data_IF_739427482209
#
_entry.id   IF_739427482209
#
_cell.length_a   1.000
_cell.length_b   1.000
_cell.length_c   1.000
_cell.angle_alpha   90.00
_cell.angle_beta   90.00
_cell.angle_gamma   90.00
#
_symmetry.space_group_name_H-M   'P 1'
#
loop_
_entity.id
_entity.type
_entity.pdbx_description
1 polymer ?
#
# COMPACT_ATOMS: atom_id res chain seq x y z
N UNK A 1 27.72 -13.81 38.40
CA UNK A 1 27.04 -13.32 36.83
C UNK A 1 25.36 -12.83 37.63
N UNK A 2 25.24 -11.64 37.11
CA UNK A 2 23.60 -11.08 37.62
C UNK A 2 22.36 -12.14 36.97
N UNK A 3 21.97 -11.84 38.24
CA UNK A 3 20.53 -13.16 38.79
C UNK A 3 19.38 -12.56 38.75
N UNK A 4 18.96 -11.60 37.53
CA UNK A 4 18.14 -10.63 37.52
C UNK A 4 16.85 -10.80 36.35
N UNK A 5 16.64 -11.94 35.99
CA UNK A 5 15.63 -12.20 35.25
C UNK A 5 14.39 -12.00 35.32
N UNK A 6 14.20 -10.42 34.84
CA UNK A 6 12.69 -9.88 35.05
C UNK A 6 11.75 -10.45 34.50
N UNK A 7 11.68 -11.68 33.88
CA UNK A 7 10.48 -12.50 33.36
C UNK A 7 9.95 -13.40 34.73
N UNK A 8 10.84 -13.87 35.40
CA UNK A 8 10.55 -14.45 36.71
C UNK A 8 9.29 -14.04 37.52
N UNK A 9 8.89 -13.33 37.34
CA UNK A 9 7.52 -12.67 38.27
C UNK A 9 6.23 -12.55 37.10
N UNK A 10 5.61 -12.90 36.32
CA UNK A 10 4.93 -13.13 35.21
C UNK A 10 4.31 -14.62 35.11
N UNK A 11 4.55 -15.60 35.72
CA UNK A 11 3.86 -16.90 36.10
C UNK A 11 2.69 -16.65 37.01
N UNK A 12 2.84 -15.95 37.66
CA UNK A 12 2.44 -16.18 39.69
C UNK A 12 0.57 -15.43 39.01
N UNK A 13 0.39 -14.87 38.36
CA UNK A 13 -0.93 -13.73 37.92
C UNK A 13 -1.61 -14.50 37.10
N UNK A 14 -2.00 -15.78 36.62
CA UNK A 14 -2.44 -16.58 36.24
C UNK A 14 -3.28 -18.01 36.85
N UNK A 15 -3.60 -18.05 37.85
CA UNK A 15 -3.92 -18.82 38.59
C UNK A 15 -4.68 -18.47 40.06
N UNK A 16 -5.91 -18.06 39.56
CA UNK A 16 -6.98 -18.04 40.70
C UNK A 16 -8.43 -17.02 39.92
N UNK A 17 -9.25 -18.06 38.99
CA UNK A 17 -10.63 -18.41 39.55
C UNK A 17 -11.47 -19.21 38.84
N UNK A 18 -11.55 -20.29 39.31
CA UNK A 18 -12.68 -20.99 38.99
C UNK A 18 -13.28 -21.46 40.14
N UNK A 19 -14.66 -21.35 40.08
CA UNK A 19 -15.80 -21.84 41.37
C UNK A 19 -16.91 -21.76 40.26
N UNK A 20 -17.31 -23.12 39.72
CA UNK A 20 -18.64 -23.70 39.88
C UNK A 20 -19.91 -23.21 40.11
N UNK A 21 -20.93 -23.08 39.40
CA UNK A 21 -22.19 -23.81 39.37
C UNK A 21 -23.16 -24.12 38.53
N UNK A 22 -23.72 -25.53 37.94
CA UNK A 22 -24.96 -25.79 37.65
C UNK A 22 -26.31 -25.38 37.04
N UNK A 23 -26.52 -25.98 35.49
CA UNK A 23 -27.57 -26.31 35.32
C UNK A 23 -28.78 -25.08 34.51
N UNK A 24 -28.84 -25.25 33.33
CA UNK A 24 -30.44 -25.37 33.02
C UNK A 24 -31.30 -25.41 31.17
N UNK A 25 -31.57 -25.99 30.60
CA UNK A 25 -32.91 -25.90 29.45
C UNK A 25 -32.51 -25.12 28.56
N UNK A 26 -32.32 -25.26 27.09
CA UNK A 26 -32.72 -25.27 26.10
C UNK A 26 -33.70 -23.86 25.23
N UNK A 27 -33.16 -23.97 24.01
CA UNK A 27 -33.90 -23.38 22.93
C UNK A 27 -33.14 -22.36 22.29
N UNK A 28 -33.20 -22.02 20.84
CA UNK A 28 -33.45 -21.19 20.34
C UNK A 28 -32.45 -20.71 19.58
N UNK A 29 -32.97 -20.62 18.01
CA UNK A 29 -32.88 -19.70 16.75
C UNK A 29 -31.15 -19.00 16.75
N UNK A 30 -30.46 -19.71 15.40
CA UNK A 30 -29.98 -18.50 14.41
C UNK A 30 -29.40 -17.11 14.71
N UNK A 31 -28.15 -17.21 14.31
CA UNK A 31 -27.64 -15.55 14.53
C UNK A 31 -26.29 -16.39 13.41
N UNK A 32 -26.67 -15.95 12.57
CA UNK A 32 -26.20 -15.27 11.39
C UNK A 32 -24.42 -14.71 11.30
N UNK A 33 -23.31 -15.33 11.77
CA UNK A 33 -22.25 -15.09 11.93
C UNK A 33 -21.66 -14.20 10.63
N UNK A 34 -22.07 -12.71 10.62
CA UNK A 34 -21.58 -11.50 10.23
C UNK A 34 -19.57 -11.88 10.69
N UNK A 35 -18.84 -12.36 9.74
CA UNK A 35 -17.62 -12.43 9.68
C UNK A 35 -17.52 -10.83 9.75
N UNK A 36 -17.37 -10.07 10.48
CA UNK A 36 -16.66 -8.49 10.26
C UNK A 36 -15.58 -8.83 9.86
N UNK A 37 -15.40 -8.62 8.39
CA UNK A 37 -13.53 -8.85 7.75
C UNK A 37 -13.12 -7.10 8.47
N UNK A 38 -12.10 -7.49 9.19
CA UNK A 38 -11.45 -6.32 9.86
C UNK A 38 -10.16 -6.24 8.99
N UNK A 39 -10.59 -5.55 8.25
CA UNK A 39 -9.38 -4.48 6.83
C UNK A 39 -8.12 -4.37 7.97
N UNK A 40 -7.17 -5.16 8.22
CA UNK A 40 -5.81 -4.60 8.91
C UNK A 40 -5.41 -3.79 7.75
N UNK A 41 -5.92 -2.73 7.37
CA UNK A 41 -4.76 -1.43 6.95
C UNK A 41 -3.73 -1.40 7.98
N UNK A 42 -2.71 -1.60 7.84
CA UNK A 42 -0.98 -1.63 7.39
C UNK A 42 -1.29 -0.82 6.78
N UNK A 43 -0.68 0.33 7.50
CA UNK A 43 -0.55 1.47 7.00
C UNK A 43 0.84 1.66 6.05
N UNK A 44 0.91 1.61 4.42
CA UNK A 44 1.61 1.73 3.65
C UNK A 44 2.36 2.84 3.78
N UNK A 45 3.23 2.76 4.82
CA UNK A 45 3.83 4.08 5.19
C UNK A 45 5.11 4.46 4.20
N UNK A 46 4.76 4.66 3.16
CA UNK A 46 5.76 5.31 2.44
C UNK A 46 5.52 6.61 2.30
N UNK A 47 6.43 6.98 3.49
CA UNK A 47 6.67 8.44 3.90
C UNK A 47 7.53 9.00 2.88
N UNK A 48 6.99 9.35 1.63
CA UNK A 48 7.63 10.71 0.68
C UNK A 48 7.95 11.13 1.50
N UNK A 49 9.40 11.62 2.48
CA UNK A 49 10.11 12.51 3.21
C UNK A 49 10.40 13.40 1.62
N UNK A 50 9.83 14.64 1.98
CA UNK A 50 9.78 15.60 0.72
C UNK A 50 10.84 16.64 1.75
N UNK A 51 11.34 16.72 2.90
CA UNK A 51 12.42 17.34 3.49
C UNK A 51 13.50 17.63 2.17
N UNK A 52 13.61 19.17 2.00
CA UNK A 52 14.76 19.47 1.12
C UNK A 52 15.83 19.22 1.87
N UNK A 53 16.53 18.11 1.87
CA UNK A 53 17.64 17.83 2.10
C UNK A 53 19.11 18.90 1.41
N UNK A 54 18.77 20.07 1.83
CA UNK A 54 19.74 21.25 1.84
C UNK A 54 21.20 21.21 2.74
N UNK A 55 21.68 20.27 2.87
CA UNK A 55 23.56 20.14 3.36
C UNK A 55 23.88 18.80 2.54
N UNK A 56 24.48 19.12 1.45
CA UNK A 56 25.77 19.01 1.45
C UNK A 56 26.12 19.19 -0.07
N UNK A 57 26.48 20.25 -0.30
CA UNK A 57 27.15 20.89 -1.86
C UNK A 57 28.29 20.29 -1.85
N UNK A 58 28.39 19.01 -1.93
CA UNK A 58 29.94 18.38 -2.45
C UNK A 58 29.18 18.18 -4.42
N UNK A 59 29.51 18.92 -5.19
CA UNK A 59 29.51 19.18 -6.35
C UNK A 59 30.32 18.03 -6.87
N UNK A 60 30.00 16.85 -6.87
CA UNK A 60 31.00 15.93 -8.09
C UNK A 60 30.33 16.63 -8.78
N UNK A 61 30.89 17.19 -9.98
CA UNK A 61 31.02 17.34 -11.16
C UNK A 61 30.46 15.52 -11.96
N UNK A 62 29.99 14.99 -12.00
CA UNK A 62 29.24 14.05 -12.86
C UNK A 62 29.44 14.20 -14.09
N UNK A 63 31.04 14.25 -14.31
CA UNK A 63 31.54 14.46 -16.09
C UNK A 63 30.57 13.40 -16.82
N UNK A 64 29.75 13.97 -17.27
CA UNK A 64 28.65 13.31 -18.31
C UNK A 64 29.88 12.66 -19.83
N UNK A 65 30.66 12.66 -19.82
CA UNK A 65 31.90 12.19 -20.77
C UNK A 65 33.25 11.38 -19.90
N UNK A 66 32.27 10.89 -18.76
CA UNK A 66 33.83 9.91 -18.01
C UNK A 66 33.48 8.40 -18.42
N UNK A 67 34.14 8.00 -19.34
CA UNK A 67 34.18 6.95 -20.30
C UNK A 67 34.32 5.73 -19.59
N UNK A 68 34.38 5.99 -18.19
CA UNK A 68 34.06 4.07 -17.50
C UNK A 68 32.35 4.49 -16.60
N UNK A 69 31.93 5.21 -16.91
CA UNK A 69 30.53 5.52 -16.43
C UNK A 69 29.77 4.91 -17.57
N UNK A 70 28.52 3.85 -17.00
CA UNK A 70 27.63 3.36 -17.93
C UNK A 70 26.81 5.10 -18.59
N UNK A 71 26.20 4.74 -19.52
CA UNK A 71 26.00 5.74 -20.35
C UNK A 71 24.15 5.25 -19.47
N UNK A 72 23.23 6.22 -19.05
CA UNK A 72 22.20 6.23 -18.11
C UNK A 72 21.19 7.87 -19.28
N UNK A 73 20.08 7.02 -19.51
CA UNK A 73 18.94 8.09 -19.74
C UNK A 73 18.58 9.02 -18.92
N UNK A 74 18.55 9.69 -19.49
CA UNK A 74 18.03 10.93 -18.90
C UNK A 74 16.23 10.83 -18.38
N UNK A 75 15.75 11.04 -16.87
CA UNK A 75 14.40 10.86 -16.58
C UNK A 75 13.93 11.97 -16.43
N UNK A 76 12.67 12.69 -17.14
CA UNK A 76 12.26 13.80 -16.40
C UNK A 76 10.88 13.43 -15.53
N UNK A 77 11.01 13.85 -14.38
CA UNK A 77 10.20 14.03 -13.42
C UNK A 77 8.91 14.92 -13.66
N UNK A 78 7.58 15.25 -14.39
CA UNK A 78 6.28 15.28 -14.37
C UNK A 78 5.39 15.22 -13.19
N UNK A 79 5.12 16.32 -12.68
CA UNK A 79 3.70 16.38 -11.66
C UNK A 79 2.49 16.59 -12.30
N UNK A 80 1.65 15.73 -12.22
CA UNK A 80 0.31 16.16 -12.35
C UNK A 80 -0.90 16.31 -11.07
N UNK A 81 -1.12 17.37 -11.09
CA UNK A 81 -2.20 17.51 -9.79
C UNK A 81 -3.91 17.07 -10.24
N UNK A 82 -3.94 15.89 -9.53
CA UNK A 82 -5.42 15.34 -9.61
C UNK A 82 -5.83 15.00 -8.37
N UNK A 83 -7.33 15.31 -8.05
CA UNK A 83 -8.30 15.54 -7.37
C UNK A 83 -8.22 14.40 -6.71
N UNK A 84 -7.74 14.18 -4.50
CA UNK A 84 -7.60 13.51 -3.58
C UNK A 84 -8.69 11.96 -3.97
N UNK A 85 -10.12 12.28 -4.02
CA UNK A 85 -10.81 11.29 -4.55
C UNK A 85 -10.61 10.60 -5.65
N UNK A 86 -10.03 10.63 -6.76
CA UNK A 86 -9.57 10.15 -8.10
C UNK A 86 -8.32 9.48 -8.13
N UNK A 87 -7.17 9.64 -6.83
CA UNK A 87 -6.20 9.06 -6.96
C UNK A 87 -6.17 8.14 -5.85
N UNK A 88 -7.58 8.45 -4.70
CA UNK A 88 -7.68 7.01 -4.00
C UNK A 88 -8.31 6.15 -4.85
N UNK A 89 -9.16 6.02 -5.97
CA UNK A 89 -9.84 5.23 -6.33
C UNK A 89 -8.96 4.52 -7.53
N UNK A 90 -7.84 5.41 -7.53
CA UNK A 90 -7.13 4.74 -8.88
C UNK A 90 -6.10 3.97 -8.29
N UNK A 91 -5.84 4.02 -6.51
CA UNK A 91 -4.82 3.56 -5.69
C UNK A 91 -5.93 1.86 -6.02
N UNK A 92 -6.86 1.66 -5.06
CA UNK A 92 -7.71 0.64 -4.80
C UNK A 92 -7.82 -0.12 -6.33
N UNK A 93 -8.09 0.42 -7.73
CA UNK A 93 -7.64 -0.30 -8.91
C UNK A 93 -6.55 -0.85 -8.97
N UNK A 94 -5.18 -0.41 -8.88
CA UNK A 94 -3.82 -0.93 -8.71
C UNK A 94 -3.82 -1.86 -7.75
N UNK A 95 -4.79 -1.70 -6.27
CA UNK A 95 -4.68 -2.98 -5.90
C UNK A 95 -5.35 -4.38 -6.07
N UNK A 96 -6.02 -4.24 -7.01
CA UNK A 96 -7.16 -5.28 -7.50
C UNK A 96 -6.18 -5.79 -8.86
N UNK A 97 -5.47 -5.06 -9.65
CA UNK A 97 -4.81 -5.08 -10.61
C UNK A 97 -3.47 -6.11 -10.18
N UNK A 98 -3.32 -6.18 -8.75
CA UNK A 98 -2.00 -6.57 -8.30
C UNK A 98 -2.48 -7.93 -8.00
N UNK A 99 -3.97 -8.20 -6.79
CA UNK A 99 -4.42 -9.20 -6.52
C UNK A 99 -4.66 -10.42 -8.04
N UNK A 100 -4.93 -9.63 -9.21
CA UNK A 100 -5.48 -10.43 -10.53
C UNK A 100 -3.67 -10.74 -11.09
N UNK A 101 -3.00 -10.44 -11.02
CA UNK A 101 -1.45 -10.55 -11.84
C UNK A 101 -0.88 -11.42 -10.65
N UNK A 102 -1.46 -11.83 -9.62
CA UNK A 102 -0.81 -12.21 -8.50
C UNK A 102 -1.52 -13.81 -8.65
N UNK A 103 -2.72 -13.72 -8.96
CA UNK A 103 -3.71 -14.59 -9.35
C UNK A 103 -3.48 -15.81 -10.34
N UNK A 104 -3.72 -14.58 -11.36
CA UNK A 104 -3.97 -15.36 -12.79
C UNK A 104 -2.25 -15.29 -13.62
N UNK A 105 -1.58 -14.59 -13.26
CA UNK A 105 -0.31 -14.70 -14.45
C UNK A 105 0.70 -14.93 -13.15
N UNK A 106 0.99 -14.96 -11.79
CA UNK A 106 2.03 -15.34 -10.96
C UNK A 106 3.19 -14.12 -11.13
N UNK A 107 2.81 -12.87 -11.42
CA UNK A 107 3.47 -11.73 -11.41
C UNK A 107 3.48 -11.43 -10.17
N UNK A 108 3.96 -10.78 -9.82
CA UNK A 108 4.58 -10.61 -8.14
C UNK A 108 5.56 -8.92 -8.44
N UNK A 109 5.51 -8.32 -7.00
CA UNK A 109 5.93 -7.00 -6.75
C UNK A 109 6.04 -6.05 -8.12
N UNK A 110 4.96 -5.96 -8.09
CA UNK A 110 4.27 -4.59 -9.03
C UNK A 110 4.82 -3.17 -9.27
N UNK A 111 5.87 -2.55 -9.75
CA UNK A 111 6.22 -1.33 -9.55
C UNK A 111 5.53 -0.21 -9.58
N UNK A 112 5.13 0.46 -8.98
CA UNK A 112 4.69 2.04 -9.64
C UNK A 112 4.73 2.33 -11.02
N UNK A 113 5.92 2.61 -11.23
CA UNK A 113 6.69 2.81 -12.50
C UNK A 113 6.16 2.07 -13.91
N UNK A 114 5.54 0.66 -13.28
CA UNK A 114 5.08 -0.57 -14.78
C UNK A 114 3.20 -0.12 -14.91
N UNK A 115 2.75 0.39 -13.33
CA UNK A 115 1.34 0.21 -13.06
C UNK A 115 1.05 1.25 -14.29
N UNK A 116 1.90 2.86 -13.72
CA UNK A 116 1.29 4.04 -14.02
C UNK A 116 2.05 4.16 -16.08
N UNK A 117 2.76 3.83 -16.28
CA UNK A 117 3.50 3.08 -17.83
C UNK A 117 2.26 2.60 -18.52
N UNK A 118 1.75 1.62 -18.01
CA UNK A 118 0.68 1.01 -18.50
C UNK A 118 -0.77 1.30 -18.84
N UNK A 119 -1.14 2.39 -17.51
CA UNK A 119 -2.29 3.33 -17.75
C UNK A 119 -2.12 4.42 -18.26
N UNK A 120 -1.19 4.96 -18.82
CA UNK A 120 -1.23 6.12 -19.66
C UNK A 120 -0.61 5.67 -20.73
N UNK A 121 -0.07 4.15 -21.39
CA UNK A 121 -0.16 3.70 -22.75
C UNK A 121 -1.49 3.06 -22.94
N UNK A 122 -2.87 2.91 -22.15
CA UNK A 122 -3.84 2.54 -22.33
C UNK A 122 -4.80 3.87 -22.75
N UNK A 123 -4.57 4.96 -22.16
CA UNK A 123 -4.98 6.29 -22.23
C UNK A 123 -4.37 7.02 -23.34
N UNK A 124 -3.70 7.02 -23.90
CA UNK A 124 -2.79 6.92 -24.97
C UNK A 124 -3.15 6.56 -26.54
N UNK A 125 -3.75 4.63 -26.15
CA UNK A 125 -3.89 4.04 -27.10
C UNK A 125 -5.65 3.93 -27.31
N UNK A 126 -6.53 4.85 -26.22
CA UNK A 126 -8.09 5.00 -26.04
C UNK A 126 -8.43 6.22 -25.97
N UNK A 127 -8.10 7.09 -27.21
CA UNK A 127 -8.87 8.64 -27.08
C UNK A 127 -9.42 8.73 -27.04
N UNK A 128 -10.61 7.62 -27.88
CA UNK A 128 -11.83 8.13 -27.93
C UNK A 128 -12.87 7.51 -26.50
N UNK A 129 -12.43 6.69 -25.50
CA UNK A 129 -12.31 6.86 -23.95
C UNK A 129 -12.44 8.25 -23.24
N UNK A 130 -10.99 8.40 -23.60
CA UNK A 130 -10.75 9.67 -22.89
C UNK A 130 -11.55 10.47 -22.77
N UNK A 131 -12.00 11.08 -24.25
CA UNK A 131 -12.64 11.94 -24.24
C UNK A 131 -14.02 12.09 -23.68
N UNK A 132 -15.01 10.90 -23.98
CA UNK A 132 -15.67 10.24 -23.20
C UNK A 132 -15.91 10.73 -21.83
N UNK A 133 -14.93 10.35 -21.09
CA UNK A 133 -14.67 10.65 -19.71
C UNK A 133 -14.32 12.21 -19.39
N UNK A 134 -13.83 12.95 -20.29
CA UNK A 134 -13.49 14.60 -20.13
C UNK A 134 -14.97 14.95 -19.72
N UNK A 135 -15.67 14.92 -21.08
CA UNK A 135 -16.51 15.41 -21.46
C UNK A 135 -17.32 15.02 -19.86
N UNK A 136 -18.11 13.82 -19.20
CA UNK A 136 -18.70 13.46 -18.34
C UNK A 136 -18.20 14.38 -17.06
N UNK A 137 -17.08 14.38 -17.08
CA UNK A 137 -16.24 15.13 -15.92
C UNK A 137 -16.29 16.55 -16.22
N UNK A 138 -16.86 17.11 -16.90
CA UNK A 138 -17.30 18.79 -17.33
C UNK A 138 -18.40 19.10 -16.98
N UNK A 139 -19.66 17.73 -17.55
CA UNK A 139 -20.81 17.94 -16.75
C UNK A 139 -21.36 18.42 -15.72
N UNK A 140 -20.07 17.54 -14.33
CA UNK A 140 -20.62 17.35 -13.15
C UNK A 140 -20.08 18.78 -12.46
#
# INVERSE_FOLDING_TARGET
MPEDNRFAGLSEAVDEDDSDDSVDESTSDGDSSATTVEYDSAADETAIDDEPSADSADGESTDVDDPTAFPFDATEKKTVYVRPETIDALEDARALVDAQLRTDHDVRDLTGREFYDAVFRLAAADTDGLIEELLEAREE
#
